data_IF_292954774137
#
_entry.id   IF_292954774137
#
_cell.length_a   1.000
_cell.length_b   1.000
_cell.length_c   1.000
_cell.angle_alpha   90.00
_cell.angle_beta   90.00
_cell.angle_gamma   90.00
#
_symmetry.space_group_name_H-M   'P 1'
#
loop_
_entity.id
_entity.type
_entity.pdbx_description
1 polymer ?
#
# COMPACT_ATOMS: atom_id res chain seq x y z
N UNK A 1 -23.26 59.22 18.96
CA UNK A 1 -24.94 59.71 18.92
C UNK A 1 -25.15 59.98 17.67
N UNK A 2 -24.97 60.78 16.96
CA UNK A 2 -24.42 61.17 15.46
C UNK A 2 -24.95 59.90 14.74
N UNK A 3 -23.95 59.07 14.91
CA UNK A 3 -24.14 57.44 13.82
C UNK A 3 -25.78 56.94 13.88
N UNK A 4 -26.37 56.99 15.01
CA UNK A 4 -27.79 56.23 15.73
C UNK A 4 -28.94 57.27 14.99
N UNK A 5 -28.67 58.65 15.11
CA UNK A 5 -29.56 59.23 14.76
C UNK A 5 -29.97 59.55 13.10
N UNK A 6 -28.62 59.09 12.11
CA UNK A 6 -28.52 59.78 10.89
C UNK A 6 -28.64 58.03 9.88
N UNK A 7 -28.42 57.13 10.93
CA UNK A 7 -28.64 55.78 10.33
C UNK A 7 -27.14 55.82 9.33
N UNK A 8 -26.14 56.01 10.22
CA UNK A 8 -24.88 55.57 9.08
C UNK A 8 -24.06 54.20 10.01
N UNK A 9 -23.63 53.73 9.11
CA UNK A 9 -22.40 52.55 9.66
C UNK A 9 -21.19 53.50 10.00
N UNK A 10 -20.70 53.20 11.14
CA UNK A 10 -19.58 53.32 11.57
C UNK A 10 -18.27 53.44 10.88
N UNK A 11 -18.08 52.55 9.68
CA UNK A 11 -17.38 52.71 8.69
C UNK A 11 -17.63 54.62 7.96
N UNK A 12 -19.06 54.59 7.48
CA UNK A 12 -18.98 55.50 6.78
C UNK A 12 -18.55 56.59 7.30
N UNK A 13 -19.19 56.96 8.38
CA UNK A 13 -18.80 58.03 9.61
C UNK A 13 -17.31 58.33 9.59
N UNK A 14 -16.64 57.24 9.58
CA UNK A 14 -15.32 57.26 10.25
C UNK A 14 -14.34 58.06 8.73
N UNK A 15 -14.79 57.43 7.84
CA UNK A 15 -14.84 57.97 6.35
C UNK A 15 -15.10 59.89 6.52
N UNK A 16 -16.08 59.74 6.87
CA UNK A 16 -17.05 61.14 6.37
C UNK A 16 -16.08 62.11 7.29
N UNK A 17 -15.83 61.67 8.38
CA UNK A 17 -14.67 62.42 9.60
C UNK A 17 -13.60 62.72 8.87
N UNK A 18 -12.91 61.32 8.15
CA UNK A 18 -11.48 61.46 7.75
C UNK A 18 -11.59 62.77 6.85
N UNK A 19 -12.72 62.23 5.43
CA UNK A 19 -12.39 63.48 4.67
C UNK A 19 -12.52 64.81 4.81
N UNK A 20 -13.22 64.99 6.12
CA UNK A 20 -13.69 66.87 6.34
C UNK A 20 -12.41 66.96 7.01
N UNK A 21 -11.50 66.66 7.99
CA UNK A 21 -10.22 66.57 8.48
C UNK A 21 -9.32 67.09 7.45
N UNK A 22 -9.23 66.12 6.40
CA UNK A 22 -8.30 65.86 4.79
C UNK A 22 -8.26 67.44 4.27
N UNK A 23 -9.56 67.66 3.90
CA UNK A 23 -9.65 68.61 2.45
C UNK A 23 -11.01 69.83 2.63
N UNK A 24 -11.76 69.78 4.23
CA UNK A 24 -12.41 70.80 4.58
C UNK A 24 -13.54 71.30 3.56
N UNK A 25 -14.22 70.35 2.61
CA UNK A 25 -15.03 70.57 1.91
C UNK A 25 -15.64 69.50 1.30
N UNK A 26 -16.92 69.22 1.14
CA UNK A 26 -17.68 67.72 0.50
C UNK A 26 -18.27 67.80 -0.55
N UNK A 27 -17.61 68.85 -1.94
CA UNK A 27 -18.35 68.77 -2.59
C UNK A 27 -17.58 67.58 -4.08
N UNK A 28 -18.23 67.24 -4.59
CA UNK A 28 -17.86 65.87 -5.45
C UNK A 28 -16.90 65.97 -6.78
N UNK A 29 -15.50 65.77 -6.40
CA UNK A 29 -15.00 65.69 -7.37
C UNK A 29 -13.51 65.42 -6.90
N UNK A 30 -12.93 64.40 -6.44
CA UNK A 30 -11.52 64.89 -6.46
C UNK A 30 -10.50 65.71 -6.60
N UNK A 31 -10.26 66.57 -5.91
CA UNK A 31 -9.85 68.18 -5.94
C UNK A 31 -7.78 67.56 -6.28
N UNK A 32 -7.43 66.08 -6.61
CA UNK A 32 -6.61 65.48 -6.69
C UNK A 32 -5.78 66.24 -7.98
N UNK A 33 -4.98 66.95 -7.75
CA UNK A 33 -4.25 67.21 -9.32
C UNK A 33 -3.79 66.08 -9.93
N UNK A 34 -3.64 65.75 -11.35
CA UNK A 34 -3.15 64.91 -11.74
C UNK A 34 -2.01 64.27 -10.99
N UNK A 35 -0.87 65.61 -11.11
CA UNK A 35 0.23 65.36 -10.47
C UNK A 35 0.16 64.93 -8.62
N UNK A 36 -1.05 64.78 -7.79
CA UNK A 36 -1.25 64.39 -6.62
C UNK A 36 -1.89 62.97 -7.03
N UNK A 37 -2.87 62.48 -7.93
CA UNK A 37 -2.92 61.36 -8.55
C UNK A 37 -2.03 60.55 -8.73
N UNK A 38 -0.96 60.73 -9.53
CA UNK A 38 0.21 60.48 -9.94
C UNK A 38 1.53 59.49 -8.92
N UNK A 39 1.23 60.88 -7.90
CA UNK A 39 2.03 60.95 -6.69
C UNK A 39 1.63 59.72 -5.70
N UNK A 40 0.09 59.68 -5.71
CA UNK A 40 0.00 58.44 -4.74
C UNK A 40 0.00 56.88 -5.55
N UNK A 41 -0.35 57.43 -6.54
CA UNK A 41 0.08 56.11 -7.15
C UNK A 41 1.51 55.84 -7.37
N UNK A 42 2.38 56.46 -7.86
CA UNK A 42 3.92 56.16 -7.60
C UNK A 42 4.35 55.71 -5.94
N UNK A 43 3.43 56.42 -4.85
CA UNK A 43 4.27 56.57 -3.36
C UNK A 43 3.28 54.24 -3.72
N UNK A 44 1.93 54.13 -3.77
CA UNK A 44 1.23 52.46 -3.73
C UNK A 44 2.60 51.79 -4.38
N UNK A 45 2.97 52.10 -5.44
CA UNK A 45 3.81 51.24 -6.74
C UNK A 45 5.38 50.86 -6.02
N UNK A 46 5.72 51.95 -5.48
CA UNK A 46 7.11 52.03 -4.51
C UNK A 46 6.31 51.21 -2.91
N UNK A 47 5.59 51.27 -2.38
CA UNK A 47 5.14 50.10 -1.67
C UNK A 47 5.16 49.07 -1.54
N UNK A 48 4.32 48.61 -2.77
CA UNK A 48 4.42 47.18 -3.90
C UNK A 48 5.40 46.81 -3.90
N UNK A 49 6.63 47.53 -4.81
CA UNK A 49 7.99 47.00 -4.66
C UNK A 49 8.36 47.01 -3.87
N UNK A 50 8.41 47.64 -2.77
CA UNK A 50 9.36 46.83 -1.30
C UNK A 50 8.30 46.19 -0.76
N UNK A 51 7.45 45.66 -0.80
CA UNK A 51 6.64 44.47 -0.60
C UNK A 51 7.47 43.51 -0.87
N UNK A 52 7.35 43.19 -2.73
CA UNK A 52 8.15 42.42 -3.31
C UNK A 52 9.46 42.28 -3.30
N UNK A 53 10.48 42.85 -3.13
CA UNK A 53 11.73 42.82 -2.72
C UNK A 53 12.09 42.28 -1.33
N UNK A 54 11.03 42.99 -0.40
CA UNK A 54 11.64 41.86 1.33
C UNK A 54 10.69 40.86 1.41
N UNK A 55 9.79 40.64 0.23
CA UNK A 55 9.37 38.75 0.34
C UNK A 55 9.59 37.95 -0.82
N UNK A 56 10.37 38.82 -1.77
CA UNK A 56 10.61 38.21 -3.43
C UNK A 56 10.89 36.39 -3.31
N UNK A 57 12.11 36.29 -1.95
CA UNK A 57 13.33 35.09 -1.85
C UNK A 57 12.34 33.89 -1.56
N UNK A 58 10.93 34.15 -0.99
CA UNK A 58 9.80 33.00 -0.72
C UNK A 58 8.86 32.90 -1.51
N UNK A 59 8.93 33.72 -2.76
CA UNK A 59 8.00 33.33 -3.81
C UNK A 59 8.04 31.69 -4.77
N UNK A 60 9.15 31.06 -4.58
CA UNK A 60 9.68 30.05 -5.12
C UNK A 60 9.64 28.94 -3.86
N UNK A 61 8.95 29.52 -2.93
CA UNK A 61 9.02 28.86 -1.96
C UNK A 61 7.76 27.45 -1.47
N UNK A 62 8.13 26.53 -1.03
CA UNK A 62 6.66 25.58 -0.94
C UNK A 62 5.88 26.10 0.00
N UNK A 63 4.10 26.06 0.29
CA UNK A 63 2.94 26.45 0.40
C UNK A 63 3.21 26.22 2.24
N UNK A 64 4.18 25.54 3.06
CA UNK A 64 4.44 25.88 4.07
C UNK A 64 5.32 27.36 4.49
N UNK A 65 6.14 27.09 4.15
CA UNK A 65 7.22 28.86 4.22
C UNK A 65 6.56 29.46 3.56
N UNK A 66 5.52 29.70 2.75
CA UNK A 66 4.61 30.91 2.24
C UNK A 66 3.63 31.30 3.30
N UNK A 67 3.30 30.63 3.80
CA UNK A 67 2.42 31.21 5.03
C UNK A 67 3.47 31.54 6.13
N UNK A 68 4.16 31.00 6.30
CA UNK A 68 5.21 31.65 7.45
C UNK A 68 5.57 33.08 7.25
N UNK A 69 5.86 33.17 5.68
CA UNK A 69 6.38 34.50 5.45
C UNK A 69 5.24 36.03 5.67
N UNK A 70 3.88 35.26 5.23
CA UNK A 70 2.80 36.16 5.74
C UNK A 70 2.20 36.31 7.10
N UNK A 71 2.76 34.99 7.37
CA UNK A 71 2.72 35.56 9.34
C UNK A 71 3.31 36.24 9.88
N UNK A 72 4.91 35.84 9.92
CA UNK A 72 6.07 37.30 10.42
C UNK A 72 6.18 38.58 9.58
N UNK A 73 5.23 38.65 8.85
CA UNK A 73 5.43 40.37 7.93
C UNK A 73 3.71 41.01 8.26
N UNK A 74 2.78 40.18 8.74
CA UNK A 74 1.18 40.76 9.04
C UNK A 74 1.36 42.61 9.72
N UNK A 75 2.65 42.59 10.24
CA UNK A 75 2.57 43.70 10.82
C UNK A 75 2.99 44.94 9.97
N UNK A 76 3.36 44.70 8.74
CA UNK A 76 4.09 45.74 8.06
C UNK A 76 3.46 46.00 6.37
N UNK A 77 2.95 44.40 6.06
CA UNK A 77 2.04 44.44 4.81
C UNK A 77 0.41 43.42 5.41
N UNK A 78 -0.50 44.07 4.17
CA UNK A 78 -1.85 43.25 4.80
C UNK A 78 -1.67 41.68 3.88
N UNK A 79 -2.09 40.37 4.34
CA UNK A 79 -2.61 39.03 4.26
C UNK A 79 -3.20 39.39 2.46
N UNK A 80 -3.69 39.83 2.10
CA UNK A 80 -4.21 40.26 0.76
C UNK A 80 -2.94 40.55 -0.07
N UNK A 81 -2.26 41.66 0.32
CA UNK A 81 -1.21 41.77 -0.66
C UNK A 81 -0.16 41.17 -0.75
N UNK A 82 -0.02 40.10 0.32
CA UNK A 82 1.50 39.16 0.30
C UNK A 82 0.84 37.96 -0.29
N UNK A 83 -0.28 37.57 0.25
CA UNK A 83 -0.84 36.59 -0.94
C UNK A 83 -0.82 37.03 -2.47
N UNK A 84 -1.36 38.22 -2.69
CA UNK A 84 -1.36 38.11 -4.52
C UNK A 84 0.22 38.13 -5.48
N UNK A 85 1.22 39.02 -4.09
CA UNK A 85 2.87 39.13 -4.61
C UNK A 85 3.57 37.57 -4.67
N UNK A 86 2.93 37.01 -3.88
CA UNK A 86 3.42 35.52 -3.43
C UNK A 86 3.15 34.13 -4.63
N UNK A 87 1.71 34.91 -5.20
CA UNK A 87 1.04 33.94 -5.73
C UNK A 87 0.13 32.98 -4.93
N UNK A 88 -0.09 33.14 -3.85
CA UNK A 88 -1.19 32.24 -2.90
C UNK A 88 -2.15 32.15 -2.68
N UNK A 89 -2.82 31.31 -2.77
CA UNK A 89 -4.41 31.50 -2.35
C UNK A 89 -4.78 31.70 -1.32
N UNK A 90 -5.51 33.17 -0.69
CA UNK A 90 -6.07 33.47 0.40
C UNK A 90 -6.36 32.54 1.42
N UNK A 91 -7.29 31.42 0.55
CA UNK A 91 -7.65 30.31 1.63
C UNK A 91 -7.09 29.39 2.35
N UNK A 92 -5.47 29.20 1.25
CA UNK A 92 -4.74 27.84 2.04
C UNK A 92 -3.98 28.82 2.68
N UNK A 93 -4.18 30.44 3.01
CA UNK A 93 -3.52 30.97 4.20
C UNK A 93 -4.30 31.15 5.55
N UNK A 94 -5.45 31.09 5.25
CA UNK A 94 -6.75 31.70 6.68
C UNK A 94 -6.85 29.04 6.65
N UNK A 95 -6.79 28.78 5.70
CA UNK A 95 -6.82 27.31 5.88
C UNK A 95 -6.17 26.74 7.36
N UNK A 96 -6.53 27.07 8.81
CA UNK A 96 -6.18 26.17 9.90
C UNK A 96 -5.72 24.98 9.74
N UNK A 97 -4.87 23.97 9.27
CA UNK A 97 -4.64 22.94 9.69
C UNK A 97 -5.12 22.32 10.96
N UNK A 98 -6.15 21.10 11.06
CA UNK A 98 -6.30 20.81 12.48
C UNK A 98 -5.11 20.48 12.78
N UNK A 99 -4.92 21.10 14.56
CA UNK A 99 -3.38 20.86 15.47
C UNK A 99 -3.45 19.52 15.21
N UNK A 100 -2.27 18.93 15.03
CA UNK A 100 -2.56 17.38 15.44
C UNK A 100 -2.50 17.28 16.79
N UNK A 101 -3.34 16.07 16.78
CA UNK A 101 -3.52 15.47 18.22
C UNK A 101 -2.43 14.52 18.59
N UNK A 102 -1.55 15.19 19.01
CA UNK A 102 -0.65 13.77 19.41
C UNK A 102 -0.51 12.40 20.22
N UNK A 103 -2.11 12.59 20.43
CA UNK A 103 -2.57 11.38 21.34
C UNK A 103 -2.83 10.27 19.85
N UNK A 104 -4.23 10.83 18.92
CA UNK A 104 -4.40 10.24 17.80
C UNK A 104 -2.89 9.92 17.24
N UNK A 105 -2.04 10.52 17.00
CA UNK A 105 -1.09 9.78 16.38
C UNK A 105 -0.26 8.60 16.93
N UNK A 106 -0.04 8.83 18.34
CA UNK A 106 0.51 7.65 18.97
C UNK A 106 -0.29 6.74 19.23
N UNK A 107 -1.49 6.77 19.42
CA UNK A 107 -2.42 5.38 19.02
C UNK A 107 -2.63 4.75 17.68
N UNK A 108 -2.71 5.68 16.95
CA UNK A 108 -2.44 4.89 14.97
C UNK A 108 -1.03 4.39 14.97
N UNK A 109 0.11 5.18 15.84
CA UNK A 109 1.33 4.50 15.30
C UNK A 109 1.54 3.22 16.14
N UNK A 110 1.09 3.14 17.28
CA UNK A 110 1.14 1.78 17.67
C UNK A 110 0.23 1.03 17.03
N UNK A 111 -0.94 1.45 16.71
CA UNK A 111 -2.38 0.48 15.80
C UNK A 111 -0.95 -0.23 14.39
N UNK A 112 -0.61 0.37 13.83
CA UNK A 112 0.19 0.81 12.76
C UNK A 112 1.48 -0.39 13.31
N UNK A 113 2.46 -0.32 14.39
CA UNK A 113 3.21 -1.10 14.50
C UNK A 113 2.88 -2.76 15.11
N UNK A 114 1.53 -2.82 15.90
CA UNK A 114 1.18 -4.00 15.93
C UNK A 114 0.60 -5.22 14.36
N UNK A 115 -0.69 -4.19 13.96
CA UNK A 115 -0.56 -4.99 12.62
C UNK A 115 0.23 -5.04 12.21
N UNK A 116 1.42 -4.42 11.76
CA UNK A 116 3.14 -4.80 11.17
C UNK A 116 3.84 -6.10 12.05
N UNK A 117 3.61 -6.20 12.85
CA UNK A 117 4.64 -7.31 13.70
C UNK A 117 3.52 -8.10 13.99
N UNK A 118 2.16 -8.38 14.12
CA UNK A 118 1.39 -9.73 14.11
C UNK A 118 1.16 -10.17 12.53
N UNK A 119 1.51 -8.94 11.52
CA UNK A 119 1.61 -9.78 9.69
C UNK A 119 3.34 -10.36 9.68
N UNK A 120 3.54 -10.56 10.37
CA UNK A 120 4.96 -11.45 10.45
C UNK A 120 6.29 -9.61 9.58
N UNK A 121 6.06 -8.77 9.78
CA UNK A 121 6.88 -7.97 9.10
C UNK A 121 6.50 -7.81 7.96
N UNK A 122 5.21 -8.24 7.24
CA UNK A 122 5.56 -8.71 5.54
C UNK A 122 4.38 -7.76 4.87
N UNK A 123 3.54 -6.82 5.96
CA UNK A 123 3.08 -5.76 5.15
C UNK A 123 3.41 -4.67 4.70
N UNK A 124 2.98 -4.19 3.77
CA UNK A 124 3.34 -2.64 3.35
C UNK A 124 1.96 -1.70 3.70
N UNK A 125 2.43 -0.32 3.44
CA UNK A 125 1.50 0.42 3.41
C UNK A 125 0.04 0.78 2.89
N UNK A 126 0.25 -0.44 1.69
CA UNK A 126 -1.58 -0.39 1.32
C UNK A 126 -1.97 -1.65 1.75
N UNK A 127 -1.43 -2.87 2.78
CA UNK A 127 -2.20 -3.75 3.46
C UNK A 127 -2.47 -3.45 4.71
N UNK A 128 -1.67 -2.44 5.36
CA UNK A 128 -1.56 -1.83 6.73
C UNK A 128 -2.91 -0.81 6.26
N UNK A 129 -3.25 -0.34 5.56
CA UNK A 129 -4.44 1.23 4.87
C UNK A 129 -5.80 -0.09 5.41
N UNK A 130 -5.59 -1.11 4.61
CA UNK A 130 -7.25 -2.47 4.77
C UNK A 130 -7.01 -2.99 6.34
N UNK A 131 -6.08 -3.24 6.64
CA UNK A 131 -6.09 -3.36 8.17
C UNK A 131 -6.88 -2.65 9.13
N UNK A 132 -6.50 -1.16 9.05
CA UNK A 132 -6.80 -0.36 9.76
C UNK A 132 -8.02 0.44 9.04
N UNK A 133 -8.74 0.05 7.88
CA UNK A 133 -10.33 0.23 7.47
C UNK A 133 -11.07 -0.79 8.47
N UNK A 134 -10.13 -1.88 8.75
CA UNK A 134 -11.65 -3.22 9.19
C UNK A 134 -11.83 -2.43 10.59
N UNK A 135 -10.85 -1.67 11.34
CA UNK A 135 -10.50 -0.86 13.01
C UNK A 135 -11.78 0.54 12.44
N UNK A 136 -11.53 0.96 11.82
CA UNK A 136 -12.71 2.25 11.79
C UNK A 136 -11.71 2.80 11.10
N UNK A 137 -10.21 2.91 11.03
CA UNK A 137 -9.41 4.12 10.73
C UNK A 137 -9.18 4.16 9.59
N UNK A 138 -9.54 5.37 8.60
CA UNK A 138 -9.57 5.96 7.35
C UNK A 138 -8.17 7.20 7.51
N UNK A 139 -7.06 6.42 6.70
CA UNK A 139 -5.66 6.87 6.88
C UNK A 139 -4.94 6.87 5.38
N UNK A 140 -4.47 8.04 4.92
CA UNK A 140 -3.77 8.15 3.46
C UNK A 140 -2.61 6.95 3.69
N UNK A 141 -2.28 6.69 2.75
CA UNK A 141 -0.67 5.50 2.58
C UNK A 141 0.29 6.27 2.87
N UNK A 142 0.43 7.82 2.78
CA UNK A 142 1.50 9.06 3.00
C UNK A 142 1.76 9.21 4.47
N UNK A 143 0.23 9.25 5.19
CA UNK A 143 0.65 9.36 6.44
C UNK A 143 1.23 7.74 7.26
N UNK A 144 0.60 6.54 6.84
CA UNK A 144 1.27 5.62 7.05
C UNK A 144 2.93 5.04 6.95
N UNK A 145 2.89 5.78 5.13
CA UNK A 145 4.37 5.47 5.29
C UNK A 145 5.19 6.24 5.57
N UNK A 146 4.92 7.34 6.40
CA UNK A 146 5.52 8.68 7.33
C UNK A 146 5.93 7.68 8.34
N UNK A 147 5.15 7.27 8.90
CA UNK A 147 4.78 6.47 10.51
C UNK A 147 6.10 5.70 10.41
N UNK A 148 5.74 4.72 9.31
CA UNK A 148 6.60 3.20 9.15
C UNK A 148 7.73 3.65 9.19
N UNK A 149 8.14 4.75 8.40
CA UNK A 149 9.95 5.64 8.27
C UNK A 149 10.01 5.78 9.48
N UNK A 150 9.15 6.67 9.84
CA UNK A 150 9.53 7.20 11.44
C UNK A 150 9.96 5.96 12.63
N UNK A 151 9.25 4.83 12.42
CA UNK A 151 9.35 3.48 13.62
C UNK A 151 10.35 2.63 12.65
N UNK A 152 11.03 2.84 11.60
CA UNK A 152 11.46 1.92 10.97
C UNK A 152 11.43 0.79 10.79
N UNK A 153 9.76 0.64 10.49
CA UNK A 153 9.38 -0.82 10.06
C UNK A 153 9.26 -1.02 8.51
N UNK A 154 10.05 -1.95 7.68
CA UNK A 154 10.55 -2.51 6.49
C UNK A 154 9.74 -3.02 6.73
N UNK A 155 9.09 -3.56 5.54
CA UNK A 155 8.75 -4.38 4.70
C UNK A 155 9.32 -5.79 4.27
N UNK A 156 9.46 -7.06 4.38
CA UNK A 156 10.27 -8.06 4.08
C UNK A 156 10.34 -8.13 2.42
N UNK A 157 9.44 -7.42 1.86
CA UNK A 157 9.05 -7.28 0.32
C UNK A 157 9.81 -6.20 -0.12
N UNK A 158 10.82 -5.11 0.52
CA UNK A 158 11.12 -4.03 -0.20
C UNK A 158 12.83 -4.26 -0.45
N UNK A 159 13.33 -5.67 0.47
CA UNK A 159 14.36 -5.92 -0.10
C UNK A 159 14.42 -6.83 -0.97
N UNK A 160 15.58 -6.01 -2.04
CA UNK A 160 15.89 -6.91 -3.73
C UNK A 160 15.89 -7.78 -3.23
N UNK A 161 15.28 -8.72 -3.76
CA UNK A 161 15.68 -9.97 -4.77
C UNK A 161 16.29 -10.42 -5.94
N UNK A 162 17.38 -10.71 -6.37
CA UNK A 162 17.70 -10.87 -7.83
C UNK A 162 18.86 -12.04 -7.35
N UNK A 163 18.24 -13.18 -7.97
CA UNK A 163 19.48 -14.40 -8.66
C UNK A 163 18.27 -15.20 -9.46
N UNK A 164 19.15 -15.13 -10.54
CA UNK A 164 18.83 -16.03 -11.75
C UNK A 164 19.05 -17.38 -11.31
N UNK A 165 18.11 -18.79 -11.32
CA UNK A 165 18.93 -19.63 -11.46
C UNK A 165 18.04 -20.61 -12.75
N UNK A 166 19.29 -21.50 -13.20
CA UNK A 166 18.67 -22.44 -14.72
C UNK A 166 18.81 -23.65 -13.98
N UNK A 167 17.15 -24.20 -14.42
CA UNK A 167 16.80 -25.78 -14.30
C UNK A 167 17.06 -26.47 -15.22
N UNK A 168 17.19 -27.84 -14.54
CA UNK A 168 17.18 -28.73 -16.09
C UNK A 168 15.53 -28.98 -16.23
N UNK A 169 15.15 -29.04 -17.37
CA UNK A 169 13.92 -29.33 -17.65
C UNK A 169 13.19 -30.79 -18.24
N UNK A 170 12.14 -31.47 -18.09
CA UNK A 170 11.47 -33.00 -18.78
C UNK A 170 11.39 -32.67 -19.50
N UNK A 171 11.01 -33.50 -21.11
CA UNK A 171 10.21 -33.98 -22.14
C UNK A 171 9.56 -34.40 -22.10
N UNK A 172 8.64 -34.83 -21.51
CA UNK A 172 6.93 -35.52 -21.24
C UNK A 172 6.21 -34.80 -22.14
N UNK A 173 5.51 -36.07 -22.85
CA UNK A 173 4.25 -35.51 -23.91
C UNK A 173 3.04 -34.73 -23.26
N UNK A 174 2.89 -34.72 -22.09
CA UNK A 174 1.96 -34.01 -21.13
C UNK A 174 1.90 -32.57 -21.70
N UNK A 175 0.32 -32.16 -22.31
CA UNK A 175 0.45 -31.03 -22.51
C UNK A 175 -0.04 -29.98 -21.72
N UNK A 176 0.10 -28.68 -21.60
CA UNK A 176 -0.78 -27.72 -20.92
C UNK A 176 -2.27 -27.44 -21.27
N UNK A 177 -3.05 -28.37 -20.52
CA UNK A 177 -4.42 -28.28 -20.46
C UNK A 177 -5.28 -26.98 -19.07
N UNK A 178 -4.40 -26.57 -18.81
CA UNK A 178 -4.63 -25.75 -17.76
C UNK A 178 -4.90 -23.88 -18.81
N UNK A 179 -3.96 -23.79 -19.69
CA UNK A 179 -4.09 -22.92 -20.49
C UNK A 179 -4.49 -21.49 -20.10
N UNK A 180 -3.32 -21.27 -18.96
CA UNK A 180 -3.49 -20.10 -17.74
C UNK A 180 -4.84 -19.58 -17.40
N UNK A 181 -5.75 -20.48 -17.69
CA UNK A 181 -6.84 -20.47 -16.64
C UNK A 181 -7.19 -20.17 -15.24
N UNK A 182 -6.29 -19.15 -14.46
CA UNK A 182 -5.92 -19.08 -13.87
C UNK A 182 -7.26 -18.13 -12.69
N UNK A 183 -8.37 -18.04 -13.00
CA UNK A 183 -9.85 -17.74 -12.45
C UNK A 183 -10.54 -19.05 -12.27
N UNK A 184 -10.27 -19.82 -11.58
CA UNK A 184 -11.60 -21.05 -11.52
C UNK A 184 -12.88 -20.42 -10.76
N UNK A 185 -13.76 -21.06 -11.29
CA UNK A 185 -15.29 -21.04 -10.43
C UNK A 185 -15.70 -21.79 -9.43
N UNK A 186 -15.18 -22.98 -9.05
CA UNK A 186 -15.19 -24.18 -8.58
C UNK A 186 -14.20 -24.01 -7.34
N UNK A 187 -14.50 -24.24 -6.38
CA UNK A 187 -13.05 -25.01 -5.02
C UNK A 187 -12.44 -25.73 -5.55
N UNK A 188 -11.17 -26.06 -5.44
CA UNK A 188 -11.06 -27.48 -5.46
C UNK A 188 -10.71 -28.30 -7.06
N UNK A 189 -11.29 -27.40 -7.68
CA UNK A 189 -11.20 -27.87 -9.19
C UNK A 189 -9.96 -28.36 -9.89
N UNK A 190 -8.70 -27.00 -9.74
CA UNK A 190 -7.67 -27.21 -9.78
C UNK A 190 -6.57 -26.50 -9.19
N UNK A 191 -5.45 -27.39 -8.59
CA UNK A 191 -4.62 -27.47 -8.00
C UNK A 191 -3.28 -26.83 -8.45
N UNK A 192 -2.36 -26.15 -8.01
CA UNK A 192 -1.00 -26.03 -8.93
C UNK A 192 -0.16 -26.51 -7.88
N UNK A 193 1.14 -26.52 -7.93
CA UNK A 193 2.05 -27.20 -7.18
C UNK A 193 3.81 -26.76 -8.04
N UNK A 194 4.70 -26.58 -7.00
CA UNK A 194 5.67 -26.31 -7.16
C UNK A 194 6.47 -26.73 -5.93
N UNK A 195 7.91 -26.35 -6.33
CA UNK A 195 8.89 -26.68 -5.23
C UNK A 195 9.85 -25.84 -4.63
N UNK A 196 10.16 -24.96 -3.61
CA UNK A 196 11.37 -24.32 -3.41
C UNK A 196 12.18 -25.08 -1.84
N UNK A 197 13.38 -24.24 -1.48
CA UNK A 197 14.22 -24.89 -1.38
C UNK A 197 14.61 -24.07 0.16
N UNK A 198 14.55 -24.68 1.14
CA UNK A 198 14.92 -24.26 2.73
C UNK A 198 16.40 -24.49 3.11
N UNK A 199 17.27 -23.52 4.20
CA UNK A 199 18.07 -24.33 5.17
C UNK A 199 17.77 -24.75 6.34
N UNK A 200 18.38 -26.03 6.48
CA UNK A 200 18.01 -26.63 7.78
C UNK A 200 19.28 -27.10 8.49
N UNK A 201 20.26 -26.04 8.94
CA UNK A 201 21.24 -26.44 9.65
C UNK A 201 22.36 -25.51 8.53
N UNK A 202 23.04 -27.00 7.84
CA UNK A 202 23.76 -26.87 6.89
C UNK A 202 23.59 -27.12 5.61
N UNK A 203 22.26 -27.87 5.72
CA UNK A 203 21.83 -28.65 4.57
C UNK A 203 20.51 -27.94 3.97
N UNK A 204 20.45 -28.60 2.90
CA UNK A 204 18.93 -28.02 2.02
C UNK A 204 18.32 -29.00 1.90
N UNK A 205 16.99 -28.44 2.51
CA UNK A 205 16.03 -29.07 2.44
C UNK A 205 14.88 -28.46 0.90
N UNK A 206 13.78 -28.95 0.83
CA UNK A 206 12.69 -28.46 0.54
C UNK A 206 11.55 -28.83 0.73
N UNK A 207 10.65 -27.22 0.11
CA UNK A 207 9.20 -26.90 0.91
C UNK A 207 8.51 -27.68 -0.85
N UNK A 208 7.33 -28.37 -0.54
CA UNK A 208 6.29 -28.78 -1.09
C UNK A 208 5.01 -28.07 -1.05
N UNK A 209 4.11 -27.50 -1.53
CA UNK A 209 2.98 -27.01 -1.59
C UNK A 209 2.13 -27.03 -2.73
N UNK A 210 0.46 -27.64 -2.06
CA UNK A 210 -0.59 -27.23 -3.01
C UNK A 210 -1.34 -26.08 -3.11
N UNK A 211 -1.92 -25.77 -3.82
CA UNK A 211 -2.50 -24.60 -4.20
C UNK A 211 -3.52 -24.28 -4.76
N UNK A 212 -5.19 -24.42 -4.32
CA UNK A 212 -6.17 -24.25 -4.59
C UNK A 212 -6.33 -22.57 -5.76
N UNK A 213 -6.57 -22.65 -7.48
CA UNK A 213 -6.90 -21.66 -8.06
C UNK A 213 -7.78 -21.03 -7.60
N UNK A 214 -8.87 -21.42 -6.68
CA UNK A 214 -9.85 -20.66 -6.68
C UNK A 214 -9.49 -19.36 -5.82
N UNK A 215 -9.59 -19.84 -4.37
CA UNK A 215 -9.01 -19.04 -3.74
C UNK A 215 -7.75 -18.73 -2.48
N UNK A 216 -6.71 -19.23 -3.91
CA UNK A 216 -5.53 -19.16 -3.25
C UNK A 216 -5.30 -19.79 -2.25
N UNK A 217 -5.82 -20.57 -1.61
CA UNK A 217 -5.78 -21.83 -0.21
C UNK A 217 -4.29 -22.65 -0.61
N UNK A 218 -3.07 -22.19 0.19
CA UNK A 218 -2.26 -23.76 0.43
C UNK A 218 -3.54 -24.90 1.27
N UNK A 219 -3.54 -25.53 0.58
CA UNK A 219 -4.60 -27.14 0.90
C UNK A 219 -3.61 -28.11 1.51
N UNK A 220 -2.57 -28.22 0.57
CA UNK A 220 -1.34 -29.12 1.59
C UNK A 220 -0.40 -28.25 1.22
N UNK A 221 0.58 -28.73 2.04
CA UNK A 221 1.90 -28.68 1.93
C UNK A 221 2.98 -30.08 3.00
N UNK A 222 4.36 -30.12 2.97
CA UNK A 222 5.15 -30.90 3.01
C UNK A 222 6.33 -30.08 3.41
N UNK A 223 7.39 -30.55 4.20
CA UNK A 223 9.18 -30.71 3.93
C UNK A 223 9.87 -31.34 4.03
N UNK A 224 10.79 -31.52 3.56
CA UNK A 224 11.98 -32.87 3.93
C UNK A 224 13.33 -32.57 2.94
N UNK A 225 14.40 -33.29 3.42
CA UNK A 225 15.79 -33.37 2.78
C UNK A 225 16.22 -34.01 1.41
N UNK A 226 14.92 -34.40 0.88
CA UNK A 226 14.97 -35.10 -0.38
C UNK A 226 13.81 -34.16 -0.99
N UNK A 227 14.13 -34.14 -2.77
CA UNK A 227 13.64 -33.54 -3.62
C UNK A 227 13.18 -34.61 -4.58
N UNK A 228 12.07 -35.34 -4.16
CA UNK A 228 11.61 -36.67 -4.61
C UNK A 228 9.96 -37.02 -4.13
N UNK A 229 9.43 -37.89 -4.89
CA UNK A 229 7.89 -38.46 -4.43
C UNK A 229 7.40 -38.57 -3.58
N UNK A 230 7.83 -38.83 -2.31
CA UNK A 230 7.73 -38.79 -1.28
C UNK A 230 6.88 -37.55 -0.47
N UNK A 231 7.94 -36.66 -0.81
CA UNK A 231 7.52 -35.48 -0.34
C UNK A 231 6.10 -34.77 -1.07
N UNK A 232 6.33 -35.10 -2.41
CA UNK A 232 5.01 -34.65 -2.87
C UNK A 232 4.03 -35.39 -2.54
N UNK A 233 3.53 -36.60 -2.05
CA UNK A 233 2.76 -37.49 -2.03
C UNK A 233 2.76 -37.38 -0.88
N UNK A 234 3.56 -36.54 0.19
CA UNK A 234 3.51 -36.29 1.71
C UNK A 234 2.62 -34.67 2.05
N UNK A 235 2.66 -34.12 1.07
CA UNK A 235 1.61 -32.71 0.48
C UNK A 235 0.40 -33.34 0.77
N UNK A 236 -0.12 -34.46 -0.40
CA UNK A 236 -1.43 -34.46 -0.56
C UNK A 236 -1.61 -35.46 0.63
N UNK A 237 -0.99 -35.73 1.35
CA UNK A 237 -1.41 -36.24 2.56
C UNK A 237 -2.12 -35.43 3.48
N UNK A 238 -1.47 -34.46 3.79
CA UNK A 238 -2.24 -33.03 4.34
C UNK A 238 -3.41 -32.26 3.70
N UNK A 239 -4.11 -32.78 2.90
CA UNK A 239 -4.89 -32.01 2.64
C UNK A 239 -6.41 -33.03 3.23
N UNK A 240 -6.45 -31.75 3.77
CA UNK A 240 -8.39 -31.75 4.61
C UNK A 240 -9.43 -32.22 3.96
N UNK A 241 -9.56 -31.64 2.75
CA UNK A 241 -10.37 -31.89 1.30
C UNK A 241 -10.47 -33.71 1.24
N UNK A 242 -11.79 -33.73 0.80
CA UNK A 242 -11.84 -34.95 -0.14
C UNK A 242 -11.24 -34.93 -1.47
N UNK A 243 -10.41 -35.48 -2.23
CA UNK A 243 -9.33 -35.49 -3.14
C UNK A 243 -10.24 -35.84 -4.44
N UNK A 244 -11.35 -36.49 -4.16
CA UNK A 244 -12.22 -36.65 -5.52
C UNK A 244 -12.99 -35.48 -5.83
N UNK A 245 -12.66 -34.21 -5.35
CA UNK A 245 -13.29 -32.81 -5.74
C UNK A 245 -12.59 -32.39 -6.81
N UNK A 246 -10.93 -33.08 -6.43
CA UNK A 246 -9.83 -32.36 -7.52
C UNK A 246 -10.14 -32.63 -8.88
N UNK A 247 -10.01 -31.84 -9.99
CA UNK A 247 -10.53 -32.19 -11.19
C UNK A 247 -9.06 -32.21 -12.27
N UNK A 248 -7.87 -31.37 -11.92
CA UNK A 248 -6.82 -31.12 -12.40
C UNK A 248 -5.26 -30.81 -11.26
N UNK A 249 -4.73 -31.33 -11.65
CA UNK A 249 -3.51 -31.44 -11.31
C UNK A 249 -2.31 -31.02 -11.68
N UNK A 250 -1.86 -29.36 -11.90
CA UNK A 250 -1.19 -28.79 -12.64
C UNK A 250 0.31 -28.44 -12.14
N UNK A 251 1.39 -28.72 -12.52
CA UNK A 251 2.24 -28.88 -12.14
C UNK A 251 3.91 -28.25 -13.17
N UNK A 252 5.06 -28.02 -13.18
CA UNK A 252 6.01 -27.40 -14.09
C UNK A 252 6.98 -28.71 -14.40
N UNK A 253 7.59 -28.81 -15.39
CA UNK A 253 8.06 -29.90 -15.71
C UNK A 253 9.22 -30.57 -15.09
N UNK A 254 8.87 -30.30 -14.11
CA UNK A 254 10.30 -31.00 -12.84
C UNK A 254 10.19 -32.34 -12.99
N UNK A 255 11.02 -32.97 -13.02
CA UNK A 255 11.50 -34.49 -12.50
C UNK A 255 10.59 -35.24 -11.18
N UNK A 256 10.55 -34.10 -10.06
CA UNK A 256 10.53 -35.14 -9.39
C UNK A 256 8.51 -35.31 -9.34
N UNK A 257 7.83 -34.22 -10.28
CA UNK A 257 6.53 -34.71 -10.39
C UNK A 257 6.39 -35.68 -11.19
N UNK A 258 7.39 -36.14 -11.49
CA UNK A 258 7.25 -37.62 -13.03
C UNK A 258 7.40 -38.64 -12.15
N UNK A 259 6.46 -39.08 -11.26
CA UNK A 259 6.91 -40.56 -10.77
C UNK A 259 5.69 -41.24 -10.50
N UNK A 260 5.82 -42.89 -10.70
CA UNK A 260 4.81 -43.39 -10.56
C UNK A 260 4.08 -43.60 -9.17
N UNK A 261 4.35 -43.05 -8.42
CA UNK A 261 3.43 -43.12 -6.73
C UNK A 261 2.39 -41.61 -7.02
N UNK A 262 2.79 -40.58 -7.70
CA UNK A 262 2.20 -39.52 -8.10
C UNK A 262 0.99 -39.72 -9.21
N UNK A 263 1.23 -40.91 -10.19
CA UNK A 263 0.22 -41.07 -11.42
C UNK A 263 -0.43 -42.49 -10.59
N UNK A 264 -0.37 -43.14 -9.82
CA UNK A 264 -1.55 -44.07 -9.55
C UNK A 264 -2.26 -43.10 -8.42
N UNK A 265 -1.78 -42.21 -7.64
CA UNK A 265 -2.68 -41.28 -6.52
C UNK A 265 -3.71 -40.39 -7.54
N UNK A 266 -3.30 -39.85 -8.54
CA UNK A 266 -3.83 -38.88 -9.45
C UNK A 266 -5.05 -40.10 -9.99
N UNK A 267 -4.35 -41.33 -10.71
CA UNK A 267 -5.22 -42.54 -11.17
C UNK A 267 -6.63 -42.58 -10.44
N UNK A 268 -6.11 -42.66 -9.00
CA UNK A 268 -6.86 -43.47 -7.44
C UNK A 268 -8.09 -42.31 -7.55
N UNK A 269 -7.53 -41.20 -7.22
CA UNK A 269 -8.47 -39.99 -7.24
C UNK A 269 -9.37 -39.28 -8.45
N UNK A 270 -9.25 -39.95 -9.89
CA UNK A 270 -9.46 -39.36 -10.98
C UNK A 270 -9.13 -37.94 -11.17
N UNK A 271 -7.61 -37.76 -10.85
CA UNK A 271 -7.63 -36.47 -11.19
C UNK A 271 -6.45 -36.42 -12.39
N UNK A 272 -6.95 -35.16 -13.38
CA UNK A 272 -6.31 -35.06 -14.89
C UNK A 272 -4.69 -34.48 -14.97
N UNK A 273 -4.14 -34.67 -15.15
CA UNK A 273 -2.92 -34.37 -15.00
C UNK A 273 -2.43 -33.24 -16.00
N UNK A 274 -1.62 -31.99 -15.92
CA UNK A 274 -1.43 -30.88 -16.79
C UNK A 274 -0.10 -31.17 -16.04
N UNK A 275 0.53 -30.62 -17.62
CA UNK A 275 1.41 -30.22 -17.11
C UNK A 275 2.30 -28.74 -18.27
N UNK A 276 3.00 -27.92 -17.55
CA UNK A 276 3.43 -26.48 -17.85
C UNK A 276 3.63 -26.17 -19.60
N UNK A 277 4.10 -25.91 -20.65
CA UNK A 277 4.71 -25.96 -21.74
C UNK A 277 5.96 -25.62 -21.68
N UNK A 278 7.21 -26.35 -22.42
CA UNK A 278 8.69 -26.30 -22.60
C UNK A 278 8.93 -24.35 -22.56
N UNK A 279 9.87 -24.23 -21.64
CA UNK A 279 9.76 -22.92 -21.64
C UNK A 279 9.05 -21.49 -21.59
N UNK A 280 7.57 -22.04 -20.95
CA UNK A 280 6.59 -21.24 -20.93
C UNK A 280 6.48 -20.76 -19.25
N UNK A 281 7.02 -20.02 -18.71
CA UNK A 281 6.90 -19.70 -16.99
C UNK A 281 5.58 -18.84 -16.70
N UNK A 282 4.88 -19.01 -17.71
CA UNK A 282 3.46 -18.14 -17.68
C UNK A 282 2.51 -19.28 -17.19
N UNK A 283 2.77 -20.26 -17.44
CA UNK A 283 1.69 -21.37 -17.33
C UNK A 283 2.00 -21.82 -16.06
N UNK A 284 2.24 -21.61 -14.95
CA UNK A 284 2.50 -21.85 -13.56
C UNK A 284 2.90 -20.75 -12.74
N UNK A 285 1.84 -19.48 -13.60
CA UNK A 285 2.02 -18.21 -13.11
C UNK A 285 2.06 -17.72 -11.40
N UNK A 286 0.54 -18.69 -10.86
CA UNK A 286 -0.21 -18.48 -9.90
C UNK A 286 0.66 -19.55 -8.57
N UNK A 287 1.42 -20.61 -8.98
CA UNK A 287 2.14 -21.17 -8.09
C UNK A 287 3.78 -20.61 -8.13
N UNK A 288 3.94 -19.48 -8.91
CA UNK A 288 5.08 -19.31 -9.18
C UNK A 288 5.06 -17.49 -7.94
N UNK A 289 4.01 -17.40 -8.19
CA UNK A 289 3.76 -16.27 -7.53
C UNK A 289 3.55 -16.89 -5.80
N UNK A 290 2.93 -17.59 -5.66
CA UNK A 290 2.93 -17.99 -4.34
C UNK A 290 4.13 -18.56 -3.49
N UNK A 291 5.25 -19.61 -4.30
CA UNK A 291 6.43 -19.88 -4.15
C UNK A 291 7.31 -18.13 -3.82
N UNK A 292 7.01 -17.25 -4.44
CA UNK A 292 7.99 -16.26 -4.56
C UNK A 292 7.20 -15.13 -2.93
N UNK A 293 5.96 -15.54 -2.35
CA UNK A 293 5.57 -15.08 -1.29
C UNK A 293 6.07 -15.78 -0.57
N UNK A 294 6.29 -17.35 -0.25
CA UNK A 294 6.76 -18.20 0.55
C UNK A 294 8.12 -18.05 1.07
N UNK A 295 9.41 -17.81 -0.03
CA UNK A 295 10.57 -17.31 -0.40
C UNK A 295 10.77 -16.02 0.47
N UNK A 296 10.07 -15.02 -0.22
CA UNK A 296 10.27 -13.71 0.61
C UNK A 296 9.79 -13.89 2.11
N UNK A 297 8.89 -14.41 2.45
CA UNK A 297 8.12 -13.75 3.52
C UNK A 297 8.29 -15.08 4.69
N UNK A 298 8.44 -16.54 4.36
CA UNK A 298 8.85 -17.51 5.16
C UNK A 298 10.39 -17.77 5.07
N UNK A 299 11.25 -18.25 3.66
CA UNK A 299 12.61 -18.28 3.70
C UNK A 299 13.57 -17.53 3.70
N UNK A 300 13.16 -16.61 3.42
CA UNK A 300 14.58 -15.66 3.01
C UNK A 300 15.09 -14.91 4.69
N UNK A 301 16.17 -15.59 5.02
CA UNK A 301 17.07 -15.06 6.40
C UNK A 301 16.70 -16.03 7.28
N UNK A 302 16.06 -17.18 7.09
CA UNK A 302 15.99 -18.52 8.25
C UNK A 302 17.21 -18.89 7.88
N UNK A 303 17.09 -20.10 8.75
CA UNK A 303 18.08 -21.37 9.11
C UNK A 303 17.05 -21.83 10.02
N UNK A 304 16.54 -23.22 9.72
CA UNK A 304 15.91 -23.93 10.83
C UNK A 304 17.26 -24.85 11.64
N UNK A 305 16.92 -25.07 12.71
CA UNK A 305 17.88 -26.04 14.02
C UNK A 305 17.20 -27.49 13.25
N UNK A 306 16.10 -27.77 12.89
CA UNK A 306 16.12 -29.11 12.60
C UNK A 306 14.91 -28.84 11.54
N UNK A 307 14.69 -30.74 11.35
CA UNK A 307 13.22 -30.89 10.41
C UNK A 307 12.00 -30.71 10.91
N UNK A 308 12.27 -31.07 13.00
CA UNK A 308 10.53 -30.79 13.33
C UNK A 308 10.17 -29.27 13.62
N UNK A 309 11.44 -28.31 13.77
CA UNK A 309 11.11 -27.14 13.28
C UNK A 309 11.11 -26.54 12.62
N UNK A 310 11.37 -27.28 10.97
CA UNK A 310 10.57 -26.58 10.07
C UNK A 310 9.42 -27.20 9.48
N UNK A 311 8.92 -27.97 9.95
CA UNK A 311 7.97 -28.94 9.81
C UNK A 311 6.63 -27.95 10.72
N UNK A 312 6.50 -27.70 11.79
CA UNK A 312 6.46 -27.07 12.95
C UNK A 312 5.98 -25.37 12.55
N UNK A 313 7.37 -24.88 11.81
CA UNK A 313 7.01 -23.36 11.48
C UNK A 313 6.44 -23.11 9.80
N UNK A 314 6.45 -24.15 9.15
CA UNK A 314 5.40 -24.01 7.95
C UNK A 314 4.28 -24.39 8.25
N UNK A 315 3.96 -24.92 9.11
CA UNK A 315 2.88 -25.25 9.49
C UNK A 315 1.57 -24.33 9.60
N UNK A 316 2.76 -23.42 10.83
CA UNK A 316 1.46 -22.14 11.29
C UNK A 316 2.27 -20.95 10.29
N UNK A 317 2.69 -20.87 9.37
CA UNK A 317 2.72 -20.40 7.95
C UNK A 317 1.81 -20.04 7.33
N UNK A 318 1.45 -21.85 6.85
CA UNK A 318 0.35 -21.65 5.97
C UNK A 318 -1.23 -21.50 6.61
N UNK A 319 -1.17 -22.16 8.16
CA UNK A 319 -1.97 -21.36 8.76
C UNK A 319 -2.21 -19.68 8.47
N UNK A 320 -1.33 -19.19 8.98
CA UNK A 320 -1.40 -17.85 9.29
C UNK A 320 -2.09 -17.52 7.13
N UNK A 321 -0.70 -18.10 6.17
CA UNK A 321 -1.16 -17.82 5.04
C UNK A 321 -2.91 -17.74 4.90
N UNK A 322 -3.65 -18.90 5.20
CA UNK A 322 -4.93 -19.61 4.51
C UNK A 322 -5.66 -18.44 5.80
N UNK A 323 -5.58 -17.78 6.81
CA UNK A 323 -6.64 -17.31 7.39
C UNK A 323 -6.51 -15.70 7.71
N UNK A 324 -4.99 -15.12 7.94
CA UNK A 324 -5.10 -14.07 8.37
C UNK A 324 -4.31 -13.25 7.30
N UNK A 325 -3.56 -14.06 6.15
CA UNK A 325 -2.96 -13.16 5.30
C UNK A 325 -4.17 -12.74 4.12
N UNK A 326 -4.01 -11.31 3.98
CA UNK A 326 -4.68 -11.16 2.75
C UNK A 326 -3.91 -10.79 1.43
N UNK A 327 -4.76 -11.11 0.56
CA UNK A 327 -4.46 -11.37 -0.79
C UNK A 327 -5.02 -9.92 -1.62
N UNK A 328 -4.16 -9.31 -2.27
CA UNK A 328 -4.73 -8.39 -3.17
C UNK A 328 -5.40 -8.66 -4.43
N UNK A 329 -4.99 -9.75 -4.83
CA UNK A 329 -5.93 -10.81 -6.08
C UNK A 329 -7.42 -11.72 -5.89
N UNK A 330 -7.77 -11.11 -4.25
CA UNK A 330 -8.47 -12.30 -4.05
C UNK A 330 -9.23 -10.81 -2.91
N UNK A 331 -9.40 -9.44 -3.34
CA UNK A 331 -9.87 -7.77 -3.19
C UNK A 331 -9.77 -7.89 -1.46
N UNK A 332 -8.62 -7.95 -0.70
CA UNK A 332 -7.50 -7.92 0.33
C UNK A 332 -8.46 -8.87 1.23
N UNK A 333 -9.15 -10.08 0.93
CA UNK A 333 -9.73 -11.13 1.46
C UNK A 333 -8.46 -12.05 1.92
N UNK A 334 -8.53 -13.13 2.89
CA UNK A 334 -7.59 -13.94 2.99
C UNK A 334 -8.15 -15.04 2.43
N UNK A 335 -7.13 -16.03 1.73
CA UNK A 335 -8.18 -16.94 1.47
C UNK A 335 -9.30 -17.78 1.57
N UNK A 336 -9.35 -18.18 2.97
CA UNK A 336 -10.70 -18.56 3.85
C UNK A 336 -11.51 -17.48 3.86
N UNK A 337 -11.45 -16.27 3.87
CA UNK A 337 -12.38 -15.15 4.18
C UNK A 337 -13.23 -15.42 2.32
N UNK A 338 -12.10 -15.13 1.60
CA UNK A 338 -12.85 -15.10 0.01
C UNK A 338 -13.64 -16.03 -0.02
N UNK A 339 -13.41 -17.85 0.62
CA UNK A 339 -14.69 -18.77 0.29
C UNK A 339 -15.59 -18.62 1.13
N UNK A 340 -15.11 -18.05 2.60
CA UNK A 340 -16.67 -17.88 3.45
C UNK A 340 -17.46 -16.80 2.61
N UNK A 341 -16.87 -15.93 2.18
CA UNK A 341 -17.76 -15.04 1.37
C UNK A 341 -18.72 -15.42 0.10
N UNK A 342 -17.63 -16.07 -0.71
CA UNK A 342 -18.23 -16.55 -1.80
C UNK A 342 -19.37 -17.71 -1.72
N UNK A 343 -19.08 -18.52 -0.40
CA UNK A 343 -20.28 -19.52 -0.14
C UNK A 343 -21.66 -18.84 0.33
N UNK A 344 -21.26 -17.42 0.73
CA UNK A 344 -22.42 -16.84 1.81
C UNK A 344 -23.51 -15.81 0.42
N UNK A 345 -23.03 -15.87 -0.74
CA UNK A 345 -23.07 -15.49 -2.42
C UNK A 345 -23.72 -16.45 -3.10
#
# INVERSE_FOLDING_TARGET
EIIKEYELTPSAFDTWVRRHKSTGSFEEKDNRTPEQDELINLRKENQRLTMENDIFKASRADHGTKVDVIRNNRHKYSVSAMCDVLQFPRSTYYYEAKIRDDQEEEELTELIIDIFKKNRSVYGQRKIKRELYKVGWQVSRRRIGRIMKEQGLVSKYTIAQFKPKKTTVNESEIGNTLNREFNQDEELKVIVSDLTYVRVQQKWHYICVLVDLYNREIIGHSAGPHKDAVLVQRSFATVKYNLNHLQLFHTDRGSEFKNKLIDEALETFGIERSLSEKGTPYDNAVAEATFKMIKTEFVSGRVFSSQQELDLELFDYVNWFNNIRIHGSLDYLSPNEYKRKRQAE
#
